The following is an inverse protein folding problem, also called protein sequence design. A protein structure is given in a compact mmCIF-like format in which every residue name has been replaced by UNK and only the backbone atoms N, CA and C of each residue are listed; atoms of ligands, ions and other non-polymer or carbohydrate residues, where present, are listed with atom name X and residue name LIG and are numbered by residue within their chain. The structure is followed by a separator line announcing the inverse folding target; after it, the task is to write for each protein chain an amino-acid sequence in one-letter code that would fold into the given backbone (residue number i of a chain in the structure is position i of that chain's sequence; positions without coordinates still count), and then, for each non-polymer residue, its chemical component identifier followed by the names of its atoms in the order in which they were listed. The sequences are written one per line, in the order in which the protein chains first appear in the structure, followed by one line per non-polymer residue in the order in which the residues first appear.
data_IF_786195724545
#
_entry.id   IF_786195724545
#
_cell.length_a   1.000
_cell.length_b   1.000
_cell.length_c   1.000
_cell.angle_alpha   90.00
_cell.angle_beta   90.00
_cell.angle_gamma   90.00
#
_symmetry.space_group_name_H-M   'P 1'
#
loop_
_entity.id
_entity.type
_entity.pdbx_description
1 polymer ?
#
# COMPACT_ATOMS: atom_id res chain seq x y z
N UNK A 1 -22.13 27.12 -41.28
CA UNK A 1 -21.52 25.82 -40.11
C UNK A 1 -20.46 25.88 -39.82
N UNK A 2 -20.70 27.12 -38.45
CA UNK A 2 -19.11 26.90 -37.61
C UNK A 2 -18.80 25.46 -36.67
N UNK A 3 -17.51 24.81 -37.46
CA UNK A 3 -17.70 23.69 -36.19
C UNK A 3 -16.31 24.30 -35.08
N UNK A 4 -17.86 24.28 -33.73
CA UNK A 4 -16.69 24.28 -32.83
C UNK A 4 -15.87 23.26 -32.27
N UNK A 5 -14.44 23.57 -32.45
CA UNK A 5 -13.30 23.15 -31.69
C UNK A 5 -13.44 23.30 -30.25
N UNK A 6 -14.18 22.01 -30.03
CA UNK A 6 -13.82 21.76 -28.11
C UNK A 6 -12.41 21.26 -28.37
N UNK A 7 -11.88 22.33 -27.50
CA UNK A 7 -10.27 22.04 -26.68
C UNK A 7 -10.75 21.00 -26.09
N UNK A 8 -9.65 19.93 -26.53
CA UNK A 8 -9.39 18.78 -25.41
C UNK A 8 -8.35 19.86 -24.40
N UNK A 9 -9.20 19.58 -23.14
CA UNK A 9 -8.51 20.11 -22.20
C UNK A 9 -7.30 18.65 -21.31
N UNK A 10 -6.31 18.61 -22.65
CA UNK A 10 -5.30 18.09 -21.82
C UNK A 10 -5.06 18.29 -20.44
N UNK A 11 -4.57 17.03 -20.01
CA UNK A 11 -4.21 16.95 -18.48
C UNK A 11 -2.90 18.21 -18.19
N UNK A 12 -3.03 18.99 -18.58
CA UNK A 12 -1.24 19.81 -18.24
C UNK A 12 -0.56 19.53 -16.87
N UNK A 13 0.18 18.58 -17.11
CA UNK A 13 0.95 18.81 -15.76
C UNK A 13 1.89 20.24 -16.07
N UNK A 14 1.75 20.65 -14.48
CA UNK A 14 2.07 21.97 -13.87
C UNK A 14 3.34 21.58 -12.93
N UNK A 15 4.98 21.81 -13.85
CA UNK A 15 6.05 21.38 -12.81
C UNK A 15 6.11 22.27 -12.03
N UNK A 16 5.77 23.22 -11.78
CA UNK A 16 5.73 24.20 -10.08
C UNK A 16 4.44 23.75 -9.41
N UNK A 17 3.86 22.87 -9.22
CA UNK A 17 2.89 22.37 -8.56
C UNK A 17 3.43 21.40 -7.66
N UNK A 18 3.41 21.00 -6.80
CA UNK A 18 3.85 19.99 -5.85
C UNK A 18 2.90 18.30 -6.22
N UNK A 19 3.87 17.47 -6.46
CA UNK A 19 3.16 16.32 -6.46
C UNK A 19 3.16 15.79 -5.18
N UNK A 20 1.99 15.33 -4.38
CA UNK A 20 1.93 14.82 -2.78
C UNK A 20 0.94 13.35 -3.55
N UNK A 21 1.99 12.34 -2.82
CA UNK A 21 1.78 10.94 -2.62
C UNK A 21 2.50 10.39 -1.33
N UNK A 22 0.93 10.10 -1.00
CA UNK A 22 0.74 9.60 0.37
C UNK A 22 -0.04 8.40 0.51
N UNK A 23 0.68 7.49 -0.24
CA UNK A 23 -0.09 6.12 -0.48
C UNK A 23 0.43 5.09 0.68
N UNK A 24 1.54 5.01 1.15
CA UNK A 24 2.21 3.86 2.16
C UNK A 24 1.05 3.41 3.08
N UNK A 25 1.52 1.91 3.69
CA UNK A 25 0.82 1.76 4.71
C UNK A 25 1.49 1.23 5.65
N UNK A 26 1.60 1.30 6.84
CA UNK A 26 2.22 0.80 7.86
C UNK A 26 1.65 0.01 8.48
N UNK A 27 2.71 -1.70 8.39
CA UNK A 27 1.52 -2.89 8.76
C UNK A 27 2.62 -3.58 10.03
N UNK A 28 1.81 -3.67 10.83
CA UNK A 28 2.94 -4.55 12.44
C UNK A 28 2.24 -5.85 12.06
N UNK A 29 2.78 -6.91 12.21
CA UNK A 29 2.62 -8.24 12.21
C UNK A 29 2.73 -8.96 13.45
N UNK A 30 1.83 -9.00 14.48
CA UNK A 30 2.30 -9.86 15.46
C UNK A 30 1.29 -11.19 15.61
N UNK A 31 1.68 -12.34 16.53
CA UNK A 31 1.23 -13.26 16.90
C UNK A 31 0.15 -13.23 17.55
N UNK A 32 -1.11 -13.90 18.13
CA UNK A 32 -1.77 -14.11 18.84
C UNK A 32 -1.61 -13.09 20.62
N UNK A 33 0.09 -13.60 20.64
CA UNK A 33 0.76 -13.01 22.05
C UNK A 33 1.01 -11.87 22.37
N UNK A 34 0.70 -10.63 20.67
CA UNK A 34 1.62 -9.87 20.67
C UNK A 34 2.61 -9.67 20.38
N UNK A 35 3.59 -10.60 20.31
CA UNK A 35 5.09 -10.82 19.70
C UNK A 35 5.42 -10.46 18.20
N UNK A 36 6.12 -9.86 18.38
CA UNK A 36 6.00 -9.22 16.48
C UNK A 36 7.12 -10.17 15.64
N UNK A 37 6.33 -10.74 15.01
CA UNK A 37 6.47 -11.34 13.82
C UNK A 37 7.68 -11.40 12.86
N UNK A 38 8.06 -9.78 12.64
CA UNK A 38 9.07 -9.31 12.03
C UNK A 38 10.45 -9.36 12.69
N UNK A 39 10.65 -9.80 13.96
CA UNK A 39 11.56 -9.53 14.60
C UNK A 39 12.35 -11.24 14.56
N UNK A 40 13.83 -11.20 13.87
CA UNK A 40 13.87 -12.89 13.88
C UNK A 40 14.50 -13.25 15.20
N UNK A 41 14.05 -12.17 16.87
CA UNK A 41 13.93 -12.94 17.74
C UNK A 41 12.76 -13.86 18.05
N UNK A 42 11.71 -13.55 17.64
CA UNK A 42 10.62 -14.20 17.79
C UNK A 42 10.55 -15.23 17.59
N UNK A 43 9.65 -16.91 17.90
CA UNK A 43 9.66 -17.53 17.25
C UNK A 43 8.33 -17.73 16.38
N UNK A 44 9.15 -18.61 15.47
CA UNK A 44 8.37 -18.37 13.78
C UNK A 44 8.36 -17.05 12.89
N UNK A 45 9.29 -16.35 13.12
CA UNK A 45 9.44 -14.83 12.03
C UNK A 45 9.28 -14.89 11.11
N UNK A 46 8.81 -13.76 10.23
CA UNK A 46 8.48 -13.67 8.70
C UNK A 46 9.65 -13.13 8.20
N UNK A 47 10.30 -13.57 7.45
CA UNK A 47 11.56 -13.15 6.95
C UNK A 47 10.65 -11.97 5.68
N UNK A 48 10.68 -10.94 6.19
CA UNK A 48 9.91 -9.88 5.39
C UNK A 48 10.42 -9.67 3.98
N UNK A 49 11.49 -10.51 3.79
CA UNK A 49 12.21 -9.91 2.39
C UNK A 49 11.58 -11.45 1.25
N UNK A 50 11.16 -12.52 1.99
CA UNK A 50 10.49 -13.77 1.27
C UNK A 50 8.75 -13.05 1.13
N UNK A 51 8.32 -11.73 1.60
CA UNK A 51 6.46 -11.31 0.99
C UNK A 51 6.63 -11.40 0.24
N UNK A 52 5.85 -11.56 -0.53
CA UNK A 52 5.51 -11.00 -2.01
C UNK A 52 4.18 -10.28 -2.32
N UNK A 53 4.32 -8.86 -2.74
CA UNK A 53 3.08 -8.45 -3.14
C UNK A 53 2.71 -8.27 -4.78
N UNK A 54 1.48 -8.39 -4.81
CA UNK A 54 1.04 -8.72 -6.02
C UNK A 54 -0.16 -7.66 -6.45
N UNK A 55 -0.48 -6.93 -7.36
CA UNK A 55 -1.36 -5.96 -7.53
C UNK A 55 -2.94 -7.03 -8.72
N UNK A 56 -3.64 -6.22 -8.22
CA UNK A 56 -4.56 -6.67 -9.38
C UNK A 56 -4.91 -5.96 -10.48
N UNK A 57 -4.01 -6.32 -11.68
CA UNK A 57 -4.65 -5.05 -12.57
C UNK A 57 -5.01 -6.00 -13.85
N UNK A 58 -5.94 -5.17 -14.49
CA UNK A 58 -7.30 -5.48 -15.53
C UNK A 58 -7.48 -7.37 -15.53
N UNK A 59 -7.87 -7.85 -14.43
CA UNK A 59 -8.02 -8.75 -13.58
C UNK A 59 -6.92 -10.25 -13.25
N UNK A 60 -6.22 -9.54 -13.58
CA UNK A 60 -5.04 -10.41 -13.67
C UNK A 60 -3.84 -9.78 -12.31
N UNK A 61 -3.33 -11.12 -11.24
CA UNK A 61 -2.70 -11.28 -10.39
C UNK A 61 -1.02 -10.80 -10.94
N UNK A 62 -0.72 -9.81 -10.84
CA UNK A 62 0.76 -9.03 -10.98
C UNK A 62 1.61 -9.03 -9.93
N UNK A 63 2.50 -10.03 -10.19
CA UNK A 63 3.98 -9.63 -8.73
C UNK A 63 4.64 -8.64 -9.17
N UNK A 64 4.83 -7.61 -7.98
CA UNK A 64 5.42 -6.28 -8.20
C UNK A 64 7.58 -7.20 -7.38
N UNK A 65 8.12 -6.80 -8.61
CA UNK A 65 9.44 -7.29 -8.04
C UNK A 65 10.47 -6.03 -9.27
N UNK A 66 10.89 -5.14 -8.65
CA UNK A 66 11.79 -3.92 -9.75
C UNK A 66 13.12 -3.99 -8.77
N UNK A 67 14.29 -4.64 -9.73
CA UNK A 67 15.72 -4.36 -8.61
C UNK A 67 16.12 -3.21 -8.63
N UNK A 68 15.53 -2.35 -9.69
CA UNK A 68 16.28 -0.70 -9.44
C UNK A 68 15.53 0.02 -8.35
N UNK A 69 14.71 -0.63 -7.75
CA UNK A 69 14.16 0.50 -6.59
C UNK A 69 14.92 0.04 -4.85
N UNK A 70 14.73 0.31 -3.95
CA UNK A 70 15.25 -0.11 -2.57
C UNK A 70 14.53 -0.69 -1.83
N UNK A 71 13.33 -0.64 -2.54
CA UNK A 71 12.19 -1.94 -1.82
C UNK A 71 11.54 -2.20 -3.30
N UNK A 72 12.69 -3.30 -3.38
CA UNK A 72 12.26 -4.10 -5.43
C UNK A 72 10.72 -4.79 -5.23
N UNK A 73 10.25 -4.96 -4.11
CA UNK A 73 8.49 -5.70 -3.78
C UNK A 73 7.53 -4.49 -3.39
N UNK A 74 8.12 -3.39 -3.76
CA UNK A 74 7.31 -2.32 -3.01
C UNK A 74 6.71 -2.38 -1.57
N UNK A 75 7.90 -3.23 -0.34
CA UNK A 75 8.04 -3.66 0.67
C UNK A 75 9.15 -3.37 1.16
N UNK A 76 8.91 -2.57 2.33
CA UNK A 76 10.39 -2.02 3.29
C UNK A 76 10.32 -2.24 4.75
N UNK A 77 11.24 -2.94 5.04
CA UNK A 77 11.13 -2.87 6.62
C UNK A 77 11.52 -1.38 7.27
N UNK A 78 10.55 -1.01 7.98
CA UNK A 78 11.01 0.04 8.80
C UNK A 78 11.60 -0.66 9.95
N UNK A 79 12.68 0.24 11.03
CA UNK A 79 12.74 -0.54 12.44
C UNK A 79 13.29 1.15 12.79
N UNK A 80 12.00 1.46 13.76
CA UNK A 80 12.06 2.74 14.81
C UNK A 80 11.34 2.43 16.41
N UNK A 81 11.67 3.37 17.18
CA UNK A 81 11.24 3.24 18.37
C UNK A 81 11.49 1.73 19.10
N UNK A 82 12.38 0.67 18.32
CA UNK A 82 12.33 -0.03 19.00
C UNK A 82 11.55 -1.43 18.68
N UNK A 83 10.74 -0.87 17.44
CA UNK A 83 9.57 -2.23 16.92
C UNK A 83 10.17 -1.57 15.41
N UNK A 84 10.21 -2.87 14.83
CA UNK A 84 9.93 -3.07 13.51
C UNK A 84 8.58 -3.19 12.65
N UNK A 85 8.10 -3.15 11.70
CA UNK A 85 7.16 -3.05 10.60
C UNK A 85 7.43 -2.88 9.00
N UNK A 86 6.44 -2.90 8.26
CA UNK A 86 6.80 -3.47 6.80
C UNK A 86 5.75 -1.65 6.27
N UNK A 87 6.44 -1.38 5.80
CA UNK A 87 5.20 -0.18 4.61
C UNK A 87 5.44 -0.82 3.05
N UNK A 88 4.34 -0.87 3.09
CA UNK A 88 3.47 -1.58 1.85
C UNK A 88 2.77 -0.51 1.03
N UNK A 89 3.36 -0.06 -0.30
CA UNK A 89 3.37 0.59 -1.44
C UNK A 89 1.73 0.15 -1.79
N UNK A 90 0.74 0.21 -1.66
CA UNK A 90 -0.18 -0.98 -2.43
C UNK A 90 -0.92 -0.41 -4.09
N UNK A 91 -1.66 -0.81 -4.91
CA UNK A 91 -1.96 -0.84 -6.01
C UNK A 91 -2.28 0.81 -6.31
N UNK A 92 -1.99 1.88 -6.49
CA UNK A 92 -2.63 3.10 -6.84
C UNK A 92 -2.25 4.25 -8.09
N UNK A 93 -2.12 2.90 -9.16
CA UNK A 93 -1.35 4.09 -10.60
C UNK A 93 -2.88 3.79 -11.73
N UNK A 94 -3.73 3.35 -10.94
CA UNK A 94 -4.86 3.12 -11.83
C UNK A 94 -6.17 4.19 -11.52
N UNK A 95 -7.03 4.18 -12.62
CA UNK A 95 -8.24 5.57 -12.00
C UNK A 95 -9.59 4.05 -11.29
N UNK A 96 -9.17 2.68 -10.97
CA UNK A 96 -10.12 2.16 -10.25
C UNK A 96 -10.27 2.77 -8.85
N UNK A 97 -11.43 3.04 -8.44
CA UNK A 97 -11.79 3.74 -7.25
C UNK A 97 -11.60 3.03 -5.88
N UNK A 98 -11.59 1.56 -6.11
CA UNK A 98 -11.02 0.62 -5.03
C UNK A 98 -9.58 -0.42 -5.28
N UNK A 99 -8.67 0.07 -5.67
CA UNK A 99 -7.85 -0.85 -5.81
C UNK A 99 -7.81 -1.77 -5.18
N UNK A 100 -7.19 -3.19 -5.64
CA UNK A 100 -6.64 -4.60 -5.16
C UNK A 100 -4.98 -4.59 -5.14
N UNK A 101 -4.75 -4.90 -4.17
CA UNK A 101 -2.97 -5.48 -3.46
C UNK A 101 -3.57 -6.76 -2.71
N UNK A 102 -2.87 -7.90 -2.82
CA UNK A 102 -2.40 -9.02 -2.47
C UNK A 102 -1.12 -9.15 -1.96
N UNK A 103 -1.36 -9.31 -1.03
CA UNK A 103 -0.09 -9.58 0.40
C UNK A 103 0.16 -11.11 0.51
N UNK A 104 1.33 -11.94 -0.13
CA UNK A 104 1.84 -12.70 0.13
C UNK A 104 2.67 -12.92 1.28
N UNK A 105 2.42 -14.20 2.71
CA UNK A 105 3.14 -14.36 3.33
C UNK A 105 4.01 -15.37 3.32
N UNK A 106 3.29 -16.30 2.57
CA UNK A 106 3.92 -17.48 2.12
C UNK A 106 2.89 -18.36 1.14
N UNK A 107 3.32 -19.02 0.76
CA UNK A 107 2.80 -20.19 -0.64
C UNK A 107 1.36 -20.49 0.54
N UNK A 108 0.73 -20.35 1.53
CA UNK A 108 -0.62 -20.99 2.09
C UNK A 108 -0.99 -19.39 2.83
N UNK A 109 -0.64 -18.62 2.66
CA UNK A 109 -1.14 -17.49 3.03
C UNK A 109 -1.53 -16.28 2.86
N UNK A 110 -2.30 -15.74 2.34
CA UNK A 110 -2.07 -14.35 1.34
C UNK A 110 -3.66 -13.67 2.18
N UNK A 111 -3.12 -11.99 2.14
CA UNK A 111 -4.40 -11.47 2.68
C UNK A 111 -4.64 -10.26 1.00
N UNK A 112 -5.95 -9.97 1.32
CA UNK A 112 -6.56 -9.33 0.27
C UNK A 112 -6.48 -7.30 1.05
N UNK A 113 -5.78 -6.77 0.16
CA UNK A 113 -5.57 -4.96 0.71
C UNK A 113 -6.58 -4.21 0.01
N UNK A 114 -7.77 -3.49 0.54
CA UNK A 114 -8.67 -3.24 -0.68
C UNK A 114 -8.27 -1.47 0.02
N UNK A 115 -7.85 -0.44 -0.95
CA UNK A 115 -7.49 0.91 -0.63
C UNK A 115 -8.47 2.09 -1.55
N UNK A 116 -8.87 3.03 -1.00
CA UNK A 116 -9.55 4.34 -1.57
C UNK A 116 -8.42 5.22 -1.50
N UNK A 117 -8.27 6.25 -2.40
CA UNK A 117 -7.50 7.08 -2.88
C UNK A 117 -8.44 8.64 -2.74
N UNK A 118 -8.00 9.32 -2.20
CA UNK A 118 -8.50 11.14 -2.83
C UNK A 118 -7.36 11.26 -3.50
N UNK A 119 -7.59 11.70 -4.30
CA UNK A 119 -7.54 12.44 -6.33
C UNK A 119 -7.69 13.79 -6.06
N UNK A 120 -6.61 14.20 -5.88
CA UNK A 120 -7.03 16.06 -5.86
C UNK A 120 -6.18 16.72 -7.63
N UNK A 121 -6.40 17.57 -8.01
CA UNK A 121 -5.55 18.28 -9.09
C UNK A 121 -5.11 17.68 -9.93
N UNK A 122 -6.16 16.97 -10.99
CA UNK A 122 -5.94 16.13 -11.63
C UNK A 122 -4.58 15.11 -11.70
N UNK A 123 -4.72 14.58 -10.26
CA UNK A 123 -4.02 13.44 -9.64
C UNK A 123 -2.27 13.75 -9.12
N UNK A 124 -2.59 15.46 -9.29
CA UNK A 124 -1.07 15.55 -8.24
C UNK A 124 -1.28 15.27 -6.89
N UNK A 125 -1.85 15.07 -6.35
CA UNK A 125 -2.38 14.58 -4.93
C UNK A 125 -3.38 13.04 -4.59
N UNK A 126 -2.70 12.26 -4.31
CA UNK A 126 -3.39 11.22 -4.11
C UNK A 126 -2.45 10.44 -2.71
N UNK A 127 -3.66 10.61 -1.75
CA UNK A 127 -3.92 10.16 -0.68
C UNK A 127 -4.57 9.18 0.03
N UNK A 128 -4.11 7.69 0.55
CA UNK A 128 -4.85 6.91 0.93
C UNK A 128 -5.86 7.63 1.81
N UNK A 129 -6.60 7.12 2.06
CA UNK A 129 -8.07 7.56 3.12
C UNK A 129 -8.86 6.82 3.83
N UNK A 130 -8.88 5.05 2.82
CA UNK A 130 -9.42 4.12 3.53
C UNK A 130 -8.93 3.04 3.21
N UNK A 131 -8.66 1.84 3.83
CA UNK A 131 -7.99 0.27 4.04
C UNK A 131 -8.82 -0.82 4.26
N UNK A 132 -9.30 -1.44 3.72
CA UNK A 132 -9.61 -2.68 4.23
C UNK A 132 -8.76 -3.82 4.18
N UNK A 133 -8.90 -4.62 5.30
CA UNK A 133 -7.76 -5.89 5.00
C UNK A 133 -9.01 -6.88 4.99
N UNK A 134 -8.91 -8.03 3.79
CA UNK A 134 -9.65 -9.23 4.02
C UNK A 134 -11.58 -8.37 3.78
N UNK A 135 -11.67 -7.43 3.57
CA UNK A 135 -13.31 -6.81 3.44
C UNK A 135 -13.76 -6.43 4.94
N UNK A 136 -12.54 -6.17 5.81
CA UNK A 136 -12.79 -5.53 7.06
C UNK A 136 -12.02 -4.43 6.94
N UNK A 137 -12.45 -3.24 7.14
CA UNK A 137 -11.74 -2.16 7.37
C UNK A 137 -11.20 -1.62 8.57
N UNK A 138 -9.87 -1.82 8.18
CA UNK A 138 -8.73 -1.08 9.22
C UNK A 138 -8.13 0.36 8.89
N UNK A 139 -8.28 1.24 8.20
CA UNK A 139 -8.04 2.38 8.71
C UNK A 139 -9.27 3.40 7.87
N UNK A 140 -9.83 4.93 8.32
CA UNK A 140 -9.33 4.92 9.79
C UNK A 140 -9.89 4.47 10.61
N UNK A 141 -8.49 3.93 11.47
CA UNK A 141 -9.17 3.37 12.83
C UNK A 141 -7.72 3.70 13.77
N UNK A 142 -7.54 2.71 14.70
CA UNK A 142 -6.40 3.24 16.11
C UNK A 142 -5.08 3.03 15.28
N UNK A 143 -4.65 3.95 15.38
CA UNK A 143 -3.21 3.95 15.12
C UNK A 143 -2.54 3.30 15.89
N UNK A 144 -1.18 2.09 15.63
CA UNK A 144 -0.56 1.39 15.96
C UNK A 144 0.47 2.42 16.13
N UNK A 145 1.28 2.05 17.71
CA UNK A 145 2.14 2.75 18.39
C UNK A 145 2.08 4.33 18.23
N UNK A 146 1.12 4.80 17.40
CA UNK A 146 1.38 6.75 17.26
C UNK A 146 1.57 6.46 15.79
N UNK A 147 2.03 5.42 14.83
CA UNK A 147 2.52 5.73 13.56
C UNK A 147 0.81 5.55 12.45
N UNK A 148 0.82 6.61 11.96
CA UNK A 148 -0.31 7.15 10.93
C UNK A 148 -0.56 6.36 9.99
N UNK A 149 -1.38 5.73 9.61
CA UNK A 149 -2.15 5.19 8.47
C UNK A 149 -1.59 3.51 8.52
N UNK A 150 -1.46 2.95 9.99
CA UNK A 150 -1.18 1.64 10.58
C UNK A 150 -2.11 1.08 10.58
N UNK A 151 -1.74 -0.14 10.99
CA UNK A 151 -2.99 -1.87 11.25
C UNK A 151 -1.96 -2.65 11.19
N UNK A 152 -3.00 -3.98 12.53
CA UNK A 152 -2.07 -4.53 12.56
C UNK A 152 -2.60 -5.80 12.14
N UNK A 153 -1.64 -6.77 11.49
CA UNK A 153 -1.93 -8.41 11.02
C UNK A 153 -1.97 -9.28 12.17
N UNK A 154 -2.46 -10.36 12.26
CA UNK A 154 -2.23 -11.42 13.70
C UNK A 154 -2.20 -12.52 12.61
N UNK A 155 -0.54 -13.52 13.13
CA UNK A 155 -0.41 -14.23 12.10
C UNK A 155 -0.44 -15.58 13.40
#
# INVERSE_FOLDING_TARGET
MLASCQKDKGNYFDPRKPIIRDVGLDIFVENNKGENLLSPATANYIDWKAIRLFYLMEDQKVEIYDLNMDCPRNICLLNELNSEWIRVIPYFLNDEEYPITYIEWNEFDTDTIQCHFLRENNGSIQVCDQVWLNGSQVYPGEEVYGVKRSFKVIK
#
